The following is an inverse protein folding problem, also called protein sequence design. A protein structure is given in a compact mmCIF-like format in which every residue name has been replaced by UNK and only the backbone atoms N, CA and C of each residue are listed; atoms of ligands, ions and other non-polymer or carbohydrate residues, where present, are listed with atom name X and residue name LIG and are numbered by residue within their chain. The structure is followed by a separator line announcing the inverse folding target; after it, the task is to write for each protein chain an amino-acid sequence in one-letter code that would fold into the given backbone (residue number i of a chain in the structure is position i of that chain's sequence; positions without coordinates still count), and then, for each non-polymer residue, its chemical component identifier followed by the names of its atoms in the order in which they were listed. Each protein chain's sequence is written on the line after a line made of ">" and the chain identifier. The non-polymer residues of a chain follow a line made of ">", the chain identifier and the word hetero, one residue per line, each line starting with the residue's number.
data_IF_894762556062
#
_entry.id   IF_894762556062
#
_cell.length_a   1.000
_cell.length_b   1.000
_cell.length_c   1.000
_cell.angle_alpha   90.00
_cell.angle_beta   90.00
_cell.angle_gamma   90.00
#
_symmetry.space_group_name_H-M   'P 1'
#
loop_
_entity.id
_entity.type
_entity.pdbx_description
1 polymer ?
#
# COMPACT_ATOMS: atom_id res chain seq x y z
N UNK A 1 3.66 2.54 5.54
CA UNK A 1 4.22 1.53 5.90
C UNK A 1 6.08 1.48 6.72
N UNK A 2 6.48 1.56 5.60
CA UNK A 2 7.80 1.46 6.01
C UNK A 2 8.24 2.91 6.23
N UNK A 3 7.82 3.66 6.28
CA UNK A 3 8.03 5.00 6.80
C UNK A 3 8.01 5.33 8.45
N UNK A 4 6.50 4.07 8.76
CA UNK A 4 6.40 3.75 9.70
C UNK A 4 7.12 3.01 10.92
N UNK A 5 7.88 2.28 9.75
CA UNK A 5 8.75 1.07 10.79
C UNK A 5 10.21 1.35 10.90
N UNK A 6 10.70 2.19 9.63
CA UNK A 6 11.54 2.88 9.85
C UNK A 6 12.37 4.14 9.95
N UNK A 7 11.24 4.74 10.28
CA UNK A 7 11.52 6.56 10.50
C UNK A 7 11.82 6.75 9.34
N UNK A 8 12.19 8.53 9.00
CA UNK A 8 11.92 9.63 8.32
C UNK A 8 12.85 9.55 7.49
N UNK A 9 13.74 9.25 7.79
CA UNK A 9 15.38 8.81 6.88
C UNK A 9 14.73 8.75 5.47
N UNK A 10 14.71 9.26 4.23
CA UNK A 10 14.81 9.29 3.21
C UNK A 10 15.94 8.35 2.06
N UNK A 11 17.13 8.14 2.70
CA UNK A 11 17.89 7.32 1.96
C UNK A 11 17.99 6.25 2.23
N UNK A 12 17.14 5.53 3.24
CA UNK A 12 16.65 3.96 3.57
C UNK A 12 15.14 3.90 3.46
N UNK A 13 14.89 5.05 3.42
CA UNK A 13 12.98 4.90 3.00
C UNK A 13 12.82 4.90 1.23
N UNK A 14 13.49 5.29 0.78
CA UNK A 14 13.25 5.31 -0.49
C UNK A 14 13.52 4.00 -1.16
N UNK A 15 15.10 3.27 -1.23
CA UNK A 15 15.07 2.03 -1.69
C UNK A 15 13.90 1.34 -1.47
N UNK A 16 13.98 0.95 0.34
CA UNK A 16 12.94 0.15 0.79
C UNK A 16 11.80 0.15 0.10
N UNK A 17 11.20 1.48 0.09
CA UNK A 17 9.46 1.60 -0.33
C UNK A 17 9.60 1.29 -2.21
N UNK A 18 10.55 2.04 -2.84
CA UNK A 18 10.67 1.07 -4.42
C UNK A 18 10.60 -0.51 -4.22
N UNK A 19 11.59 -0.94 -3.14
CA UNK A 19 11.00 -2.52 -3.41
C UNK A 19 10.01 -3.01 -3.00
N UNK A 20 9.60 -2.27 -1.77
CA UNK A 20 8.32 -3.12 -1.20
C UNK A 20 6.57 -2.54 -2.01
N UNK A 21 7.00 -1.37 -2.85
CA UNK A 21 5.97 -1.22 -3.77
C UNK A 21 5.81 -2.02 -4.95
N UNK A 22 7.00 -1.55 -5.43
CA UNK A 22 7.45 -2.70 -6.48
C UNK A 22 6.92 -3.87 -6.54
N UNK A 23 7.66 -4.75 -5.40
CA UNK A 23 6.90 -6.15 -5.01
C UNK A 23 5.34 -6.14 -5.36
N UNK A 24 4.67 -5.11 -3.97
CA UNK A 24 3.22 -5.03 -4.33
C UNK A 24 2.38 -4.79 -5.32
N UNK A 25 3.10 -4.30 -6.78
CA UNK A 25 2.17 -3.91 -7.96
C UNK A 25 2.54 -5.19 -8.81
N UNK A 26 3.94 -5.66 -8.49
CA UNK A 26 3.90 -6.96 -9.37
C UNK A 26 3.50 -7.69 -9.07
N UNK A 27 2.56 -8.04 -7.57
CA UNK A 27 1.71 -9.36 -7.38
C UNK A 27 0.07 -8.53 -7.52
N UNK A 28 0.00 -7.32 -7.77
CA UNK A 28 -1.25 -6.94 -7.67
C UNK A 28 -1.39 -7.02 -9.13
N UNK A 29 -0.87 -6.71 -10.30
CA UNK A 29 -0.68 -6.83 -11.69
C UNK A 29 -1.15 -8.82 -12.28
N UNK A 30 -0.14 -9.22 -11.61
CA UNK A 30 -0.02 -10.93 -11.95
C UNK A 30 -1.66 -11.15 -11.34
N UNK A 31 -2.22 -11.27 -10.13
CA UNK A 31 -3.67 -11.27 -9.55
C UNK A 31 -4.04 -10.71 -10.13
N UNK A 32 -4.08 -9.87 -11.09
CA UNK A 32 -5.59 -9.13 -12.04
C UNK A 32 -5.43 -9.93 -13.40
N UNK A 33 -4.28 -10.69 -13.68
CA UNK A 33 -4.26 -11.24 -14.80
C UNK A 33 -4.60 -12.68 -15.12
N UNK A 34 -4.36 -13.52 -13.57
CA UNK A 34 -4.68 -14.70 -13.14
C UNK A 34 -6.23 -15.10 -12.63
N UNK A 35 -6.91 -14.22 -11.93
CA UNK A 35 -7.95 -14.15 -11.10
C UNK A 35 -8.88 -14.59 -12.20
N UNK A 36 -9.37 -14.20 -13.34
CA UNK A 36 -10.52 -13.86 -14.81
C UNK A 36 -9.87 -14.34 -15.98
N UNK A 37 -10.86 -14.61 -16.73
CA UNK A 37 -10.30 -14.56 -18.25
C UNK A 37 -10.53 -13.14 -18.91
N UNK A 38 -11.05 -12.19 -17.80
CA UNK A 38 -11.48 -10.65 -18.97
C UNK A 38 -10.08 -9.86 -17.45
N UNK A 39 -9.37 -8.92 -18.56
CA UNK A 39 -8.49 -8.40 -18.52
C UNK A 39 -9.15 -7.28 -17.01
N UNK A 40 -8.92 -7.59 -15.94
CA UNK A 40 -9.23 -6.65 -14.68
C UNK A 40 -8.03 -5.64 -14.85
N UNK A 41 -8.90 -4.17 -14.73
CA UNK A 41 -7.57 -2.90 -14.21
C UNK A 41 -7.09 -3.37 -12.87
N UNK A 42 -5.58 -3.32 -13.45
CA UNK A 42 -5.35 -3.38 -11.76
C UNK A 42 -5.62 -2.43 -10.05
N UNK A 43 -6.26 -0.97 -11.47
CA UNK A 43 -6.25 -0.26 -10.53
C UNK A 43 -7.21 -0.84 -8.95
N UNK A 44 -8.22 -1.77 -9.40
CA UNK A 44 -9.32 -2.40 -8.59
C UNK A 44 -8.69 -3.25 -7.78
N UNK A 45 -7.63 -3.88 -7.76
CA UNK A 45 -7.10 -4.76 -7.27
C UNK A 45 -6.49 -4.14 -6.35
N UNK A 46 -5.80 -3.47 -6.51
CA UNK A 46 -5.46 -2.03 -6.11
C UNK A 46 -6.29 -1.10 -4.93
N UNK A 47 -6.62 -0.55 -5.20
CA UNK A 47 -8.17 0.27 -4.44
C UNK A 47 -8.60 -0.91 -3.36
N UNK A 48 -9.39 -2.17 -3.99
CA UNK A 48 -10.12 -2.90 -3.52
C UNK A 48 -8.60 -3.28 -1.41
N UNK A 49 -6.70 -3.37 -1.95
CA UNK A 49 -6.55 -3.28 -1.20
C UNK A 49 -5.91 -2.86 -0.58
N UNK A 50 -6.49 -1.17 -1.05
CA UNK A 50 -5.89 0.05 -0.67
C UNK A 50 -6.84 1.19 0.51
N UNK A 51 -7.95 0.34 0.03
CA UNK A 51 -9.35 0.84 1.27
C UNK A 51 -9.44 0.74 2.34
N UNK A 52 -9.14 -0.46 2.71
CA UNK A 52 -9.52 -1.12 4.26
C UNK A 52 -7.97 -0.88 4.35
N UNK A 53 -7.02 -0.57 3.98
CA UNK A 53 -5.54 -0.11 4.21
C UNK A 53 -5.82 1.14 4.86
N UNK A 54 -6.32 2.13 4.25
CA UNK A 54 -6.59 3.34 4.38
C UNK A 54 -7.01 3.54 5.70
N UNK A 55 -8.30 2.83 5.82
CA UNK A 55 -9.19 2.79 7.13
C UNK A 55 -8.50 2.82 8.23
N UNK A 56 -7.84 1.39 8.46
CA UNK A 56 -6.75 1.14 9.41
C UNK A 56 -6.13 2.32 8.87
N UNK A 57 -5.65 3.16 8.54
CA UNK A 57 -4.58 4.12 8.82
C UNK A 57 -5.13 5.51 9.61
N UNK A 58 -6.43 5.35 9.03
CA UNK A 58 -7.23 6.49 9.50
C UNK A 58 -7.42 6.81 11.07
N UNK A 59 -8.07 5.02 11.48
CA UNK A 59 -8.07 4.85 12.28
C UNK A 59 -7.21 4.87 13.66
N UNK A 60 -6.12 4.71 13.54
CA UNK A 60 -4.40 5.06 14.03
C UNK A 60 -4.31 6.08 13.60
N UNK A 61 -3.85 7.50 13.40
CA UNK A 61 -3.87 8.42 13.04
C UNK A 61 -4.81 9.12 13.99
N UNK A 62 -6.32 8.86 13.80
CA UNK A 62 -7.53 10.16 14.26
C UNK A 62 -6.68 10.00 15.84
N UNK A 63 -6.30 8.70 16.83
CA UNK A 63 -5.82 8.65 17.70
C UNK A 63 -4.82 10.08 18.17
N UNK A 64 -4.02 9.95 17.03
CA UNK A 64 -2.67 11.05 17.35
C UNK A 64 -3.14 12.47 16.87
N UNK A 65 -4.24 12.50 16.17
CA UNK A 65 -4.83 14.11 15.67
C UNK A 65 -5.90 14.44 16.68
N UNK A 66 -6.62 13.97 17.29
CA UNK A 66 -7.47 14.63 17.97
C UNK A 66 -7.34 14.24 19.80
N UNK A 67 -6.21 14.40 19.91
CA UNK A 67 -5.13 14.46 21.15
C UNK A 67 -4.67 15.55 21.67
N UNK A 68 -5.06 16.39 21.14
CA UNK A 68 -4.57 18.29 21.44
C UNK A 68 -6.23 18.62 21.47
#
# INVERSE_FOLDING_TARGET
>A
LIRMMIGPDHKVLLPLSLCGGGAFMIAADTLSRTITNFDIPVGIITALTGAPFFIYLMKKGGESAWGK
#
